data_IF_511573944522
#
_entry.id   IF_511573944522
#
_cell.length_a   1.000
_cell.length_b   1.000
_cell.length_c   1.000
_cell.angle_alpha   90.00
_cell.angle_beta   90.00
_cell.angle_gamma   90.00
#
_symmetry.space_group_name_H-M   'P 1'
#
loop_
_entity.id
_entity.type
_entity.pdbx_description
1 polymer ?
#
# COMPACT_ATOMS: atom_id res chain seq x y z
N UNK A 1 57.56 -46.34 -22.72
CA UNK A 1 57.06 -47.25 -21.34
C UNK A 1 56.00 -46.01 -20.79
N UNK A 2 54.47 -46.23 -20.71
CA UNK A 2 53.86 -44.54 -20.76
C UNK A 2 52.59 -45.35 -19.56
N UNK A 3 53.41 -45.13 -18.47
CA UNK A 3 52.36 -44.84 -17.27
C UNK A 3 51.07 -44.33 -17.42
N UNK A 4 49.81 -44.92 -17.94
CA UNK A 4 48.65 -44.22 -17.60
C UNK A 4 47.56 -44.14 -16.24
N UNK A 5 48.46 -42.91 -15.88
CA UNK A 5 47.08 -42.47 -14.74
C UNK A 5 45.94 -42.54 -15.37
N UNK A 6 44.57 -42.76 -14.72
CA UNK A 6 43.25 -43.27 -15.28
C UNK A 6 42.57 -42.26 -14.61
N UNK A 7 41.78 -41.35 -15.64
CA UNK A 7 41.03 -40.46 -15.55
C UNK A 7 39.91 -40.28 -14.18
N UNK A 8 39.76 -41.46 -14.06
CA UNK A 8 38.92 -42.35 -13.14
C UNK A 8 38.27 -41.70 -11.60
N UNK A 9 39.54 -41.43 -11.12
CA UNK A 9 39.59 -40.31 -10.06
C UNK A 9 39.25 -39.01 -9.98
N UNK A 10 39.22 -38.60 -10.89
CA UNK A 10 38.16 -37.26 -10.99
C UNK A 10 36.87 -36.91 -11.05
N UNK A 11 36.04 -37.68 -11.31
CA UNK A 11 35.03 -37.22 -11.67
C UNK A 11 33.84 -37.65 -10.18
N UNK A 12 34.52 -38.67 -9.20
CA UNK A 12 33.49 -39.02 -7.86
C UNK A 12 33.74 -37.71 -6.98
N UNK A 13 34.75 -36.55 -7.16
CA UNK A 13 34.44 -35.37 -6.57
C UNK A 13 33.83 -33.82 -7.20
N UNK A 14 33.35 -33.85 -8.05
CA UNK A 14 32.67 -33.25 -8.88
C UNK A 14 30.88 -33.18 -8.45
N UNK A 15 30.56 -34.63 -8.12
CA UNK A 15 28.81 -34.75 -7.89
C UNK A 15 28.66 -34.40 -7.01
N UNK A 16 29.61 -34.42 -5.40
CA UNK A 16 28.89 -34.01 -4.20
C UNK A 16 28.97 -32.77 -4.32
N UNK A 17 29.88 -32.06 -4.68
CA UNK A 17 29.27 -30.39 -4.40
C UNK A 17 28.17 -29.76 -5.31
N UNK A 18 27.56 -30.51 -6.84
CA UNK A 18 26.68 -29.78 -7.07
C UNK A 18 24.73 -29.81 -6.68
N UNK A 19 25.01 -31.21 -6.03
CA UNK A 19 23.98 -31.44 -5.46
C UNK A 19 23.10 -30.38 -3.82
N UNK A 20 24.31 -29.35 -3.64
CA UNK A 20 24.06 -28.63 -2.53
C UNK A 20 23.45 -27.50 -2.48
N UNK A 21 23.65 -26.82 -4.17
CA UNK A 21 23.30 -25.55 -3.86
C UNK A 21 21.84 -25.35 -5.07
N UNK A 22 20.63 -26.67 -5.42
CA UNK A 22 19.56 -26.18 -5.94
C UNK A 22 18.57 -26.67 -4.62
N UNK A 23 18.48 -25.99 -3.88
CA UNK A 23 17.20 -25.88 -2.71
C UNK A 23 17.09 -24.75 -2.73
N UNK A 24 16.05 -24.06 -3.49
CA UNK A 24 15.75 -22.60 -3.32
C UNK A 24 15.47 -22.55 -1.25
N UNK A 25 15.89 -21.30 -0.73
CA UNK A 25 15.12 -21.82 0.79
C UNK A 25 13.91 -21.47 0.46
N UNK A 26 12.60 -22.21 1.38
CA UNK A 26 11.45 -21.85 1.53
C UNK A 26 11.14 -20.64 1.36
N UNK A 27 10.21 -19.71 0.14
CA UNK A 27 9.81 -18.64 0.34
C UNK A 27 8.79 -18.51 1.36
N UNK A 28 9.06 -18.12 2.53
CA UNK A 28 8.37 -18.10 3.47
C UNK A 28 7.32 -17.30 2.59
N UNK A 29 6.15 -17.54 2.57
CA UNK A 29 4.84 -16.12 2.26
C UNK A 29 4.63 -15.27 3.12
N UNK A 30 4.63 -14.36 3.28
CA UNK A 30 3.82 -13.10 3.83
C UNK A 30 2.69 -13.15 4.14
N UNK A 31 1.95 -13.54 5.61
CA UNK A 31 0.68 -13.50 5.96
C UNK A 31 -0.25 -12.52 5.51
N UNK A 32 -0.91 -13.44 4.74
CA UNK A 32 -1.95 -12.38 3.94
C UNK A 32 -2.63 -11.65 4.92
N UNK A 33 -2.34 -10.21 5.31
CA UNK A 33 -3.48 -9.43 5.73
C UNK A 33 -4.70 -9.51 5.70
N UNK A 34 -5.63 -10.10 7.42
CA UNK A 34 -6.05 -10.44 7.61
C UNK A 34 -7.33 -9.56 7.41
N UNK A 35 -8.72 -9.53 7.10
CA UNK A 35 -9.46 -8.90 6.81
C UNK A 35 -10.36 -8.00 8.05
N UNK A 36 -10.10 -6.58 7.54
CA UNK A 36 -9.50 -5.34 8.27
C UNK A 36 -10.75 -5.07 9.40
N UNK A 37 -11.93 -5.75 9.13
CA UNK A 37 -13.34 -5.83 9.73
C UNK A 37 -13.65 -4.47 9.03
N UNK A 38 -13.50 -3.49 8.46
CA UNK A 38 -14.59 -2.58 8.21
C UNK A 38 -15.37 -2.30 7.12
N UNK A 39 -16.40 -1.89 7.62
CA UNK A 39 -17.12 -1.89 5.99
C UNK A 39 -17.59 -0.66 5.89
N UNK A 40 -18.29 -0.04 4.60
CA UNK A 40 -18.98 1.26 4.23
C UNK A 40 -20.26 1.16 4.88
N UNK A 41 -20.23 1.86 5.74
CA UNK A 41 -21.48 2.40 6.72
C UNK A 41 -22.40 3.04 5.93
N UNK A 42 -22.07 4.53 5.31
CA UNK A 42 -22.37 4.94 4.10
C UNK A 42 -21.74 5.89 3.50
N UNK A 43 -22.00 6.14 2.12
CA UNK A 43 -21.58 6.87 0.96
C UNK A 43 -22.44 8.26 1.07
N UNK A 44 -22.11 9.80 1.58
CA UNK A 44 -22.41 10.75 1.35
C UNK A 44 -21.82 11.45 0.21
N UNK A 45 -22.94 11.79 -0.83
CA UNK A 45 -22.54 12.98 -2.02
C UNK A 45 -21.99 14.23 -1.65
N UNK A 46 -20.71 14.72 -1.58
CA UNK A 46 -21.00 16.37 -1.26
C UNK A 46 -20.60 17.10 -2.65
N UNK A 47 -20.97 16.56 -3.92
CA UNK A 47 -21.11 17.62 -4.44
C UNK A 47 -20.30 18.78 -5.18
N UNK A 48 -20.68 19.28 -6.01
CA UNK A 48 -19.63 20.46 -6.51
C UNK A 48 -18.22 20.08 -7.38
N UNK A 49 -17.86 21.09 -7.77
CA UNK A 49 -16.79 21.02 -8.98
C UNK A 49 -15.32 20.47 -8.82
N UNK A 50 -14.88 20.13 -9.68
CA UNK A 50 -13.38 19.74 -9.35
C UNK A 50 -12.84 18.48 -8.68
N UNK A 51 -11.65 18.54 -8.35
CA UNK A 51 -11.07 17.18 -7.51
C UNK A 51 -11.37 16.80 -6.22
N UNK A 52 -11.19 16.04 -5.77
CA UNK A 52 -11.17 15.85 -4.02
C UNK A 52 -9.52 15.84 -3.47
N UNK A 53 -9.06 15.75 -2.31
CA UNK A 53 -7.59 15.38 -1.84
C UNK A 53 -7.93 15.23 -0.33
N UNK A 54 -7.46 15.90 0.49
CA UNK A 54 -7.65 15.57 1.83
C UNK A 54 -8.81 15.73 2.58
N UNK A 55 -9.06 14.77 3.78
CA UNK A 55 -10.48 14.59 4.37
C UNK A 55 -9.81 14.69 5.93
N UNK A 56 -10.15 15.84 6.52
CA UNK A 56 -9.66 15.91 7.99
C UNK A 56 -11.12 16.07 8.76
N UNK A 57 -11.28 15.09 10.02
CA UNK A 57 -12.29 15.56 11.16
C UNK A 57 -12.02 16.27 12.48
N UNK A 58 -12.50 17.74 12.46
CA UNK A 58 -12.21 18.38 13.93
C UNK A 58 -13.67 17.41 14.70
N UNK A 59 -13.06 16.87 15.60
CA UNK A 59 -14.29 16.28 16.29
C UNK A 59 -14.54 17.14 17.55
N UNK A 60 -14.05 18.38 17.99
CA UNK A 60 -14.27 19.01 18.87
C UNK A 60 -15.15 19.79 18.19
N UNK A 61 -15.01 20.49 17.56
CA UNK A 61 -16.02 21.26 16.41
C UNK A 61 -17.63 20.59 15.89
N UNK A 62 -17.27 19.20 15.57
CA UNK A 62 -18.10 18.29 15.15
C UNK A 62 -17.89 18.68 13.14
N UNK A 63 -16.72 19.24 12.99
CA UNK A 63 -16.15 19.66 11.30
C UNK A 63 -15.46 18.48 10.66
N UNK A 64 -16.03 18.07 9.34
CA UNK A 64 -15.25 17.29 8.16
C UNK A 64 -14.88 18.60 7.18
N UNK A 65 -13.63 19.06 6.92
CA UNK A 65 -12.92 20.00 6.14
C UNK A 65 -12.33 18.61 5.27
N UNK A 66 -12.75 19.13 3.84
CA UNK A 66 -12.60 18.71 2.42
C UNK A 66 -11.85 19.42 1.65
N UNK A 67 -10.84 19.14 1.37
CA UNK A 67 -10.02 20.03 0.54
C UNK A 67 -9.55 20.12 -0.84
N UNK A 68 -10.39 20.90 -1.74
CA UNK A 68 -10.25 21.00 -3.24
C UNK A 68 -9.73 21.94 -4.03
N UNK A 69 -8.39 21.68 -4.14
CA UNK A 69 -7.24 22.40 -4.94
C UNK A 69 -7.33 23.98 -5.06
N UNK A 70 -8.11 24.47 -5.14
CA UNK A 70 -8.27 26.24 -4.84
C UNK A 70 -9.41 26.50 -3.52
N UNK A 71 -10.39 25.97 -2.84
CA UNK A 71 -10.94 26.23 -1.93
C UNK A 71 -10.78 24.90 -0.74
N UNK A 72 -11.90 24.82 0.66
CA UNK A 72 -12.03 23.49 1.22
C UNK A 72 -13.37 23.46 1.20
N UNK A 73 -14.24 22.72 1.39
CA UNK A 73 -15.29 22.45 2.10
C UNK A 73 -15.94 22.08 3.19
N UNK A 74 -16.64 22.76 3.83
CA UNK A 74 -16.62 22.34 5.53
C UNK A 74 -18.25 21.46 5.36
N UNK A 75 -17.95 20.31 6.15
CA UNK A 75 -19.32 19.42 6.53
C UNK A 75 -19.55 19.12 7.85
N UNK A 76 -20.99 19.56 8.25
CA UNK A 76 -21.05 19.25 9.53
C UNK A 76 -21.08 17.16 9.98
N UNK A 77 -20.41 16.89 10.90
CA UNK A 77 -19.88 15.90 11.21
C UNK A 77 -21.06 14.65 11.53
N UNK A 78 -22.02 15.07 11.78
CA UNK A 78 -22.88 14.50 12.13
C UNK A 78 -24.30 14.07 11.23
N UNK A 79 -24.77 15.55 10.42
CA UNK A 79 -25.93 15.50 9.56
C UNK A 79 -25.51 14.86 8.23
N UNK A 80 -23.84 15.60 8.26
CA UNK A 80 -23.23 15.44 6.90
C UNK A 80 -23.71 16.29 5.62
N UNK A 81 -24.67 17.40 6.29
CA UNK A 81 -25.12 18.69 5.70
C UNK A 81 -23.63 19.68 5.52
N UNK A 82 -23.37 19.63 4.17
CA UNK A 82 -22.07 20.49 4.14
C UNK A 82 -22.58 22.11 4.66
N UNK A 83 -22.47 22.76 5.11
CA UNK A 83 -22.30 24.11 5.86
C UNK A 83 -21.31 25.66 5.77
N UNK A 84 -20.70 25.33 4.90
CA UNK A 84 -19.74 26.17 4.41
C UNK A 84 -18.68 25.99 3.58
N UNK A 85 -17.74 27.04 3.07
CA UNK A 85 -16.78 26.73 1.91
C UNK A 85 -15.96 28.28 2.49
N UNK A 86 -14.34 27.78 2.67
CA UNK A 86 -13.23 28.41 2.49
C UNK A 86 -12.65 28.76 1.22
N UNK A 87 -12.95 29.66 1.02
CA UNK A 87 -12.37 30.16 -0.40
C UNK A 87 -10.65 30.40 -1.00
N UNK A 88 -10.02 30.40 -1.58
CA UNK A 88 -8.82 31.44 -1.85
C UNK A 88 -8.00 30.29 -0.96
N UNK A 89 -7.91 28.65 -0.82
CA UNK A 89 -7.25 28.06 -0.42
C UNK A 89 -6.00 27.88 -1.60
N UNK A 90 -5.61 28.28 -2.21
CA UNK A 90 -5.14 27.81 -3.79
C UNK A 90 -3.62 26.96 -3.09
N UNK A 91 -3.34 25.53 -3.97
CA UNK A 91 -2.88 24.70 -3.72
C UNK A 91 -2.87 23.41 -2.32
N UNK A 92 -4.31 23.66 -1.85
CA UNK A 92 -4.77 22.44 -0.84
C UNK A 92 -4.83 21.71 -1.31
N UNK A 93 -4.02 20.82 -1.90
CA UNK A 93 -3.53 19.53 -2.50
C UNK A 93 -2.55 18.85 -2.35
N UNK A 94 -2.39 17.65 -2.04
CA UNK A 94 -1.44 16.71 -2.40
C UNK A 94 -0.13 16.24 -3.25
#
# INVERSE_FOLDING_TARGET
>A
MRNKLNCFQMTSALLIAIGFCLCPPPLSAAPSPGASGYKVIKTVPVGGEGGWDYVYVDSGARRVYISRGTHTVVMDADTYAVVGDIPDTQGVHG
#
